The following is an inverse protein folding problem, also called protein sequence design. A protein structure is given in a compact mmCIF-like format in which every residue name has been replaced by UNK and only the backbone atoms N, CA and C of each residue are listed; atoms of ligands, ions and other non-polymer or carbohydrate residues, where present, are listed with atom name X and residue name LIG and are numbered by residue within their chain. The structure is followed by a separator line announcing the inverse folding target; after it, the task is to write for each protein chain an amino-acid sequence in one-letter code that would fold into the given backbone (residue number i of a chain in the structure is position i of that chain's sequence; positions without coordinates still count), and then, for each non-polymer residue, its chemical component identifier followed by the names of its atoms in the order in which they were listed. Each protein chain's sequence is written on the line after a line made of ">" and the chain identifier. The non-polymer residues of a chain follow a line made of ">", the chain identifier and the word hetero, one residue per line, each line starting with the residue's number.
data_IF_904023210726
#
_entry.id   IF_904023210726
#
_cell.length_a   1.000
_cell.length_b   1.000
_cell.length_c   1.000
_cell.angle_alpha   90.00
_cell.angle_beta   90.00
_cell.angle_gamma   90.00
#
_symmetry.space_group_name_H-M   'P 1'
#
loop_
_entity.id
_entity.type
_entity.pdbx_description
1 polymer ?
#
# COMPACT_ATOMS: atom_id res chain seq x y z
N UNK A 1 -14.61 -0.44 2.37
CA UNK A 1 -13.36 -0.85 2.65
C UNK A 1 -13.53 -0.60 3.98
N UNK A 2 -13.28 -1.56 5.33
CA UNK A 2 -13.56 -0.90 6.35
C UNK A 2 -11.79 -1.00 6.77
N UNK A 3 -11.05 0.93 6.98
CA UNK A 3 -9.87 0.75 7.38
C UNK A 3 -9.69 0.18 8.16
N UNK A 4 -9.19 -0.84 8.41
CA UNK A 4 -8.83 -1.82 10.12
C UNK A 4 -7.90 -1.41 10.88
N UNK A 5 -7.36 -0.14 10.18
CA UNK A 5 -6.19 1.04 10.86
C UNK A 5 -6.94 2.42 11.07
N UNK A 6 -7.35 3.15 12.07
CA UNK A 6 -7.55 4.50 12.35
C UNK A 6 -6.14 5.20 11.73
N UNK A 7 -5.36 5.14 10.69
CA UNK A 7 -4.25 5.47 10.49
C UNK A 7 -4.30 6.09 9.25
N UNK A 8 -4.08 7.00 8.91
CA UNK A 8 -3.78 8.34 7.23
C UNK A 8 -3.35 7.09 6.10
N UNK A 9 -3.23 7.06 5.13
CA UNK A 9 -3.64 6.30 3.98
C UNK A 9 -2.98 7.05 3.13
N UNK A 10 -1.58 6.81 2.90
CA UNK A 10 -0.47 7.33 1.50
C UNK A 10 -0.23 6.37 0.47
N UNK A 11 -1.29 7.18 -0.76
CA UNK A 11 -1.13 6.47 -2.06
C UNK A 11 0.23 6.24 -2.74
N UNK A 12 0.97 5.94 -3.25
CA UNK A 12 1.88 6.03 -3.61
C UNK A 12 1.59 6.44 -5.30
N UNK A 13 2.17 7.30 -5.67
CA UNK A 13 1.79 7.37 -6.60
C UNK A 13 3.00 8.16 -8.33
N UNK A 14 3.58 8.62 -8.49
CA UNK A 14 4.75 9.67 -9.39
C UNK A 14 5.63 10.36 -8.41
N UNK A 15 5.36 10.71 -7.12
CA UNK A 15 5.72 11.82 -6.33
C UNK A 15 7.46 11.07 -5.94
N UNK A 16 8.50 11.93 -6.41
CA UNK A 16 9.62 11.51 -5.09
C UNK A 16 9.68 10.67 -4.11
N UNK A 17 10.27 9.72 -4.20
CA UNK A 17 10.37 8.95 -2.73
C UNK A 17 10.57 9.72 -0.91
N UNK A 18 11.34 10.35 -1.40
CA UNK A 18 11.55 11.11 -0.02
C UNK A 18 10.70 12.05 0.17
N UNK A 19 9.72 12.67 -0.17
CA UNK A 19 8.37 13.48 -0.43
C UNK A 19 7.53 12.32 0.80
N UNK A 20 7.78 11.33 0.17
CA UNK A 20 6.55 10.38 0.45
C UNK A 20 7.52 9.64 2.23
N UNK A 21 7.83 9.68 2.41
CA UNK A 21 9.04 8.80 3.33
C UNK A 21 8.86 9.83 3.89
N UNK A 22 9.10 11.46 4.07
CA UNK A 22 8.71 12.53 5.07
C UNK A 22 7.54 12.81 5.34
N UNK A 23 6.41 12.55 4.45
CA UNK A 23 5.17 12.67 4.69
C UNK A 23 4.90 11.20 6.23
N UNK A 24 5.55 10.22 5.57
CA UNK A 24 5.22 9.10 6.34
C UNK A 24 5.48 9.08 7.85
N UNK A 25 6.80 9.85 8.16
CA UNK A 25 7.29 9.94 9.19
C UNK A 25 6.54 10.58 9.64
N UNK A 26 6.10 11.96 9.22
CA UNK A 26 5.57 12.72 10.15
C UNK A 26 3.74 12.62 10.69
N UNK A 27 3.46 11.29 10.20
CA UNK A 27 2.09 10.80 10.16
C UNK A 27 2.56 9.61 12.06
N UNK A 28 3.55 8.57 11.46
CA UNK A 28 4.27 8.13 12.72
C UNK A 28 4.30 8.87 13.94
N UNK A 29 4.99 10.13 13.50
CA UNK A 29 5.53 10.72 14.76
C UNK A 29 4.25 11.78 15.40
N UNK A 30 3.37 12.15 14.60
CA UNK A 30 1.98 12.55 14.93
C UNK A 30 1.38 11.99 15.79
N UNK A 31 0.12 12.33 16.07
CA UNK A 31 -1.00 12.40 16.92
C UNK A 31 -1.69 10.71 16.42
N UNK A 32 -1.17 10.32 15.31
CA UNK A 32 -2.22 9.01 14.85
C UNK A 32 -1.47 7.93 15.06
N UNK A 33 -0.26 8.20 15.33
CA UNK A 33 0.99 6.72 15.95
C UNK A 33 1.24 5.94 14.61
N UNK A 34 1.02 5.95 13.19
CA UNK A 34 1.25 4.55 11.92
C UNK A 34 0.29 5.61 11.03
N UNK A 35 0.79 5.00 10.00
CA UNK A 35 0.59 5.00 8.53
C UNK A 35 0.51 3.62 7.76
N UNK A 36 -0.19 3.70 6.45
CA UNK A 36 -0.53 2.65 5.75
C UNK A 36 -0.15 3.49 4.24
N UNK A 37 1.35 2.73 3.64
CA UNK A 37 1.56 3.14 2.90
C UNK A 37 0.77 2.27 1.98
N UNK A 38 0.26 2.60 1.08
CA UNK A 38 -0.49 1.54 -0.23
C UNK A 38 -0.05 1.89 -1.52
N UNK A 39 0.39 1.06 -2.37
CA UNK A 39 0.41 1.36 -4.39
C UNK A 39 0.41 -0.14 -4.78
N UNK A 40 -0.25 0.53 -6.28
CA UNK A 40 -0.37 -0.52 -7.00
C UNK A 40 -0.05 -0.51 -8.39
N UNK A 41 0.14 -2.16 -9.08
CA UNK A 41 1.09 -2.55 -10.09
C UNK A 41 2.44 -2.08 -9.83
N UNK A 42 2.67 -1.34 -11.00
CA UNK A 42 4.50 -0.70 -11.13
C UNK A 42 4.67 -0.30 -9.59
N UNK A 43 3.98 0.42 -9.07
CA UNK A 43 4.37 1.13 -7.45
C UNK A 43 4.93 -0.06 -6.61
N UNK A 44 3.88 -1.20 -6.89
CA UNK A 44 4.37 -2.05 -5.53
C UNK A 44 5.69 -1.97 -4.69
N UNK A 45 6.65 -1.92 -6.01
CA UNK A 45 8.00 -2.26 -5.10
C UNK A 45 8.19 -1.02 -4.74
N UNK A 46 8.05 0.44 -5.53
CA UNK A 46 8.45 1.16 -4.41
C UNK A 46 7.35 1.53 -3.15
N UNK A 47 6.90 1.39 -2.81
CA UNK A 47 5.70 1.10 -1.90
C UNK A 47 6.57 0.24 -0.38
N UNK A 48 7.24 -1.05 -1.02
CA UNK A 48 8.12 -1.49 -0.07
C UNK A 48 9.11 -1.33 0.20
N UNK A 49 9.85 -0.53 -0.63
CA UNK A 49 10.95 0.37 -0.26
C UNK A 49 10.85 1.63 0.61
N UNK A 50 9.98 2.12 0.19
CA UNK A 50 9.66 3.11 1.42
C UNK A 50 9.67 2.68 2.77
N UNK A 51 8.59 1.79 2.72
CA UNK A 51 7.94 1.42 4.02
C UNK A 51 9.67 1.06 4.57
N UNK A 52 10.19 0.19 4.31
CA UNK A 52 11.75 -0.15 4.74
C UNK A 52 12.56 0.79 5.64
N UNK A 53 12.53 2.11 4.81
CA UNK A 53 13.28 3.61 4.83
C UNK A 53 12.67 3.67 5.80
N UNK A 54 11.29 3.87 6.21
CA UNK A 54 10.32 4.44 6.98
C UNK A 54 10.86 3.59 8.42
N UNK A 55 10.47 2.67 8.17
CA UNK A 55 10.93 1.60 9.28
C UNK A 55 12.47 1.76 9.92
N UNK A 56 13.04 1.68 9.48
CA UNK A 56 14.65 2.27 9.85
C UNK A 56 14.64 3.87 10.28
N UNK A 57 13.77 4.65 9.98
CA UNK A 57 13.96 6.20 10.55
C UNK A 57 13.09 6.30 11.39
N UNK A 58 12.29 5.73 11.82
CA UNK A 58 11.27 5.49 13.01
C UNK A 58 11.08 4.46 13.62
N UNK A 59 10.73 4.61 14.79
CA UNK A 59 10.33 4.18 16.42
C UNK A 59 9.25 3.12 15.76
N UNK A 60 9.05 2.24 14.97
CA UNK A 60 8.34 1.28 14.85
C UNK A 60 8.19 0.09 15.23
N UNK A 61 6.91 -0.52 15.84
CA UNK A 61 6.61 -1.30 16.80
C UNK A 61 6.07 -2.61 16.33
N UNK A 62 5.47 -1.97 14.64
CA UNK A 62 4.47 -3.18 14.57
C UNK A 62 4.21 -2.58 12.75
N UNK A 63 4.41 -4.09 12.14
CA UNK A 63 4.38 -3.63 11.02
C UNK A 63 2.90 -5.15 10.14
N UNK A 64 2.15 -4.24 9.27
CA UNK A 64 1.26 -5.03 9.29
C UNK A 64 1.18 -5.09 7.44
N UNK A 65 1.31 -5.90 6.55
CA UNK A 65 1.65 -5.92 5.16
C UNK A 65 -0.28 -6.97 4.93
N UNK A 66 -0.46 -6.48 3.82
CA UNK A 66 -2.48 -6.75 2.81
C UNK A 66 -1.63 -6.91 1.24
N UNK A 67 -1.68 -7.93 0.68
CA UNK A 67 -1.63 -7.68 -0.64
C UNK A 67 -3.38 -8.10 -1.29
N UNK A 68 -3.35 -7.52 -2.26
CA UNK A 68 -4.92 -7.87 -2.94
C UNK A 68 -4.58 -7.92 -4.18
N UNK A 69 -5.60 -7.40 -5.18
CA UNK A 69 -5.83 -7.20 -6.68
C UNK A 69 -6.72 -6.80 -6.67
N UNK A 70 -6.86 -5.59 -8.06
CA UNK A 70 -7.89 -5.19 -8.48
C UNK A 70 -8.25 -5.44 -9.70
N UNK A 71 -9.34 -5.51 -10.48
CA UNK A 71 -9.20 -6.22 -11.50
C UNK A 71 -10.25 -4.79 -12.30
N UNK A 72 -9.23 -5.12 -13.52
CA UNK A 72 -9.50 -4.30 -14.49
C UNK A 72 -10.12 -4.69 -15.89
N UNK A 73 -11.05 -3.87 -16.68
CA UNK A 73 -11.74 -4.92 -17.35
C UNK A 73 -10.60 -3.90 -18.52
N UNK A 74 -10.71 -4.88 -19.87
CA UNK A 74 -10.00 -4.53 -20.75
C UNK A 74 -10.89 -4.10 -22.28
N UNK A 75 -9.91 -2.71 -22.91
CA UNK A 75 -11.09 -2.39 -24.01
C UNK A 75 -10.34 -3.20 -25.04
N UNK A 76 -11.33 -3.34 -25.81
CA UNK A 76 -10.58 -4.07 -27.29
C UNK A 76 -10.09 -3.12 -27.59
N UNK A 77 -9.15 -3.97 -28.97
CA UNK A 77 -8.22 -2.94 -29.62
C UNK A 77 -8.64 -2.64 -31.08
N UNK A 78 -9.68 -3.83 -31.75
CA UNK A 78 -10.13 -3.98 -32.59
C UNK A 78 -11.44 -4.80 -32.93
N UNK A 79 -12.46 -5.31 -33.83
CA UNK A 79 -13.75 -5.82 -33.60
C UNK A 79 -13.07 -7.16 -33.72
N UNK A 80 -12.11 -7.84 -33.76
CA UNK A 80 -12.15 -9.36 -33.67
C UNK A 80 -11.76 -9.56 -32.12
N UNK A 81 -11.38 -8.44 -31.73
CA UNK A 81 -11.36 -8.91 -29.52
C UNK A 81 -12.87 -8.29 -29.08
N UNK A 82 -13.55 -7.35 -29.88
CA UNK A 82 -15.20 -7.11 -29.65
C UNK A 82 -15.91 -8.53 -29.22
N UNK A 83 -15.46 -9.90 -30.29
CA UNK A 83 -16.07 -10.87 -30.38
C UNK A 83 -15.53 -11.91 -29.36
N UNK A 84 -14.38 -11.36 -28.74
CA UNK A 84 -13.64 -12.44 -27.70
C UNK A 84 -13.83 -11.62 -26.32
N UNK A 85 -14.01 -12.93 -25.61
CA UNK A 85 -14.22 -12.93 -24.04
C UNK A 85 -12.95 -11.92 -23.40
N UNK A 86 -12.91 -10.70 -23.51
CA UNK A 86 -10.98 -10.15 -23.11
C UNK A 86 -10.99 -10.73 -21.49
N UNK A 87 -10.18 -11.45 -20.92
CA UNK A 87 -9.83 -11.53 -19.89
C UNK A 87 -9.39 -10.13 -18.90
N UNK A 88 -10.26 -9.85 -17.70
CA UNK A 88 -9.59 -8.98 -16.91
C UNK A 88 -8.28 -8.55 -16.54
N UNK A 89 -7.80 -7.74 -16.68
CA UNK A 89 -6.23 -7.45 -16.02
C UNK A 89 -6.73 -7.41 -14.56
N UNK A 90 -5.29 -7.92 -13.82
CA UNK A 90 -5.49 -7.86 -12.19
C UNK A 90 -4.32 -7.74 -12.25
N UNK A 91 -4.24 -6.35 -11.64
CA UNK A 91 -2.64 -5.49 -10.73
C UNK A 91 -2.94 -5.81 -9.41
N UNK A 92 -1.70 -5.95 -8.75
CA UNK A 92 -1.71 -6.22 -7.26
C UNK A 92 -1.61 -5.18 -6.68
N UNK A 93 -2.07 -4.78 -5.72
CA UNK A 93 -2.18 -4.28 -4.44
C UNK A 93 -1.63 -4.57 -3.18
N UNK A 94 -0.45 -3.71 -3.21
CA UNK A 94 0.47 -3.72 -1.71
C UNK A 94 -0.13 -2.56 -0.64
N UNK A 95 -0.78 -2.75 0.66
CA UNK A 95 -0.63 -1.75 1.52
C UNK A 95 0.23 -2.22 2.74
N UNK A 96 0.80 -1.80 3.11
CA UNK A 96 2.21 -1.84 4.43
C UNK A 96 1.16 -0.92 5.53
N UNK A 97 1.04 -1.16 6.59
CA UNK A 97 1.02 -0.82 7.74
C UNK A 97 1.89 -0.69 8.53
N UNK A 98 2.78 1.24 9.25
CA UNK A 98 3.75 1.17 10.13
C UNK A 98 3.06 1.89 11.40
N UNK A 99 3.27 1.47 12.62
CA UNK A 99 2.98 2.56 13.85
C UNK A 99 4.34 1.65 15.01
N UNK A 100 3.46 2.71 15.74
CA UNK A 100 4.21 2.46 16.92
C UNK A 100 3.21 1.38 18.29
N UNK A 101 2.39 0.68 17.67
CA UNK A 101 1.84 0.26 18.74
C UNK A 101 1.04 -1.29 17.75
N UNK A 102 0.96 -2.05 18.17
CA UNK A 102 0.50 -3.23 17.84
C UNK A 102 -0.73 -3.65 18.38
N UNK A 103 -1.70 -3.85 17.10
CA UNK A 103 -3.20 -4.12 16.86
C UNK A 103 -3.73 -5.28 16.02
N UNK A 104 -4.66 -5.46 16.49
CA UNK A 104 -5.64 -6.97 16.02
C UNK A 104 -6.15 -5.84 14.60
N UNK A 105 -5.43 -6.98 13.83
CA UNK A 105 -5.76 -6.19 12.01
C UNK A 105 -5.82 -7.67 11.12
N UNK A 106 -7.31 -8.00 11.34
CA UNK A 106 -7.91 -9.35 10.79
C UNK A 106 -7.58 -8.92 9.48
N UNK A 107 -7.09 -10.18 8.54
CA UNK A 107 -6.68 -10.17 7.20
C UNK A 107 -5.46 -9.37 6.51
N UNK A 108 -4.90 -9.27 7.53
CA UNK A 108 -3.61 -8.68 7.43
C UNK A 108 -2.54 -9.34 8.48
N UNK A 109 -0.95 -9.82 7.12
CA UNK A 109 -0.12 -9.98 7.62
C UNK A 109 1.37 -9.90 8.55
N UNK A 110 1.25 -9.73 10.22
CA UNK A 110 2.16 -9.22 10.86
C UNK A 110 3.26 -9.53 11.00
N UNK A 111 3.95 -8.70 10.49
CA UNK A 111 5.81 -8.84 10.61
C UNK A 111 6.49 -8.42 11.80
N UNK A 112 7.29 -9.62 12.55
CA UNK A 112 8.03 -8.90 13.60
C UNK A 112 8.97 -7.66 12.89
N UNK A 113 9.11 -6.59 13.19
CA UNK A 113 9.89 -5.26 13.11
C UNK A 113 11.40 -4.88 13.63
#
# INVERSE_FOLDING_TARGET
>A
MADDFKAPVIQITREPMQEVVDAALAQIKGPSGGVVIAGEGHYVGKTVAIAEIVKDKANVEAQYNRISFNEYARTPKDELQELQDLKPIKLPVMKVYLGRKRTDAKGWTQQDV
#
